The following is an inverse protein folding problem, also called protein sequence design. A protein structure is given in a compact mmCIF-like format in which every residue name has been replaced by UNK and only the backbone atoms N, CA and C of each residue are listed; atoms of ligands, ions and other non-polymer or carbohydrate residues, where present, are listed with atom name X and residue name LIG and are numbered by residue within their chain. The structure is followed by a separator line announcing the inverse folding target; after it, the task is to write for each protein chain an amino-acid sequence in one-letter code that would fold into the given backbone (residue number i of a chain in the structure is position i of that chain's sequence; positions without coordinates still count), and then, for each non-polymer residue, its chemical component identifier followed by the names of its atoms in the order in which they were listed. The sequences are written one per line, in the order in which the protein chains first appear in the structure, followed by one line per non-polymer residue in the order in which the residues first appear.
data_IF_957810102243
#
_entry.id   IF_957810102243
#
_cell.length_a   1.000
_cell.length_b   1.000
_cell.length_c   1.000
_cell.angle_alpha   90.00
_cell.angle_beta   90.00
_cell.angle_gamma   90.00
#
_symmetry.space_group_name_H-M   'P 1'
#
loop_
_entity.id
_entity.type
_entity.pdbx_description
1 polymer ?
#
# COMPACT_ATOMS: atom_id res chain seq x y z
N UNK A 1 -2.58 -7.36 22.96
CA UNK A 1 -3.64 -8.52 23.63
C UNK A 1 -3.65 -9.90 23.58
N UNK A 2 -3.32 -10.53 22.46
CA UNK A 2 -3.28 -11.62 22.57
C UNK A 2 -1.86 -12.26 22.96
N UNK A 3 -1.10 -11.79 22.68
CA UNK A 3 0.75 -11.96 24.07
C UNK A 3 0.40 -12.18 25.18
N UNK A 4 -0.37 -11.29 25.79
CA UNK A 4 -1.04 -11.24 27.12
C UNK A 4 -2.10 -12.31 27.65
N UNK A 5 -2.83 -12.79 26.78
CA UNK A 5 -3.52 -13.51 27.37
C UNK A 5 -3.11 -14.94 26.79
N UNK A 6 -2.23 -15.14 26.55
CA UNK A 6 -0.94 -16.30 25.62
C UNK A 6 -1.23 -17.08 24.95
N UNK A 7 -2.43 -16.41 23.87
CA UNK A 7 -2.51 -17.20 22.58
C UNK A 7 -1.43 -16.87 21.54
N UNK A 8 -0.52 -16.43 21.50
CA UNK A 8 0.89 -16.08 20.73
C UNK A 8 2.12 -15.49 21.84
N UNK A 9 3.28 -16.70 21.07
CA UNK A 9 4.30 -16.48 21.73
C UNK A 9 5.22 -14.87 22.24
N UNK A 10 5.09 -15.05 20.36
CA UNK A 10 5.94 -13.21 20.31
C UNK A 10 4.82 -12.62 19.36
N UNK A 11 5.27 -11.12 19.48
CA UNK A 11 3.88 -10.63 18.71
C UNK A 11 5.16 -10.43 17.64
N UNK A 12 4.11 -10.42 16.38
CA UNK A 12 4.97 -10.41 14.76
C UNK A 12 5.60 -9.01 14.66
N UNK A 13 6.88 -8.78 13.84
CA UNK A 13 7.25 -7.83 13.37
C UNK A 13 6.41 -6.93 12.30
N UNK A 14 6.30 -5.49 12.80
CA UNK A 14 5.41 -5.04 12.50
C UNK A 14 6.38 -3.77 11.14
N UNK A 15 5.72 -4.11 9.76
CA UNK A 15 6.16 -2.78 9.22
C UNK A 15 4.81 -1.90 8.80
N UNK A 16 5.43 -0.55 9.27
CA UNK A 16 5.02 0.55 8.53
C UNK A 16 5.12 1.10 7.53
N UNK A 17 3.71 0.91 6.37
CA UNK A 17 3.88 1.53 5.43
C UNK A 17 3.60 3.21 4.86
N UNK A 18 4.31 3.85 4.49
CA UNK A 18 4.01 5.40 4.28
C UNK A 18 3.93 5.61 2.88
N UNK A 19 3.36 6.49 2.20
CA UNK A 19 3.14 6.97 1.11
C UNK A 19 4.63 8.03 1.25
N UNK A 20 5.42 8.13 0.15
CA UNK A 20 6.46 9.13 -0.05
C UNK A 20 6.02 10.66 0.96
N UNK A 21 5.19 10.73 0.01
CA UNK A 21 4.69 12.52 -0.10
C UNK A 21 3.89 13.08 1.43
N UNK A 22 3.14 11.80 2.26
CA UNK A 22 2.95 11.73 3.32
C UNK A 22 3.37 11.03 4.65
N UNK A 23 4.88 10.75 4.54
CA UNK A 23 5.63 10.19 4.96
C UNK A 23 6.16 10.86 6.43
N UNK A 24 5.27 11.01 7.32
CA UNK A 24 5.63 11.73 8.55
C UNK A 24 6.28 11.00 9.82
N UNK A 25 5.55 9.31 9.79
CA UNK A 25 5.89 8.49 10.64
C UNK A 25 7.45 8.21 9.84
N UNK A 26 7.59 7.88 8.88
CA UNK A 26 8.34 7.03 8.39
C UNK A 26 10.02 8.00 8.83
N UNK A 27 10.16 9.46 8.68
CA UNK A 27 10.90 10.23 8.72
C UNK A 27 11.03 10.51 9.93
N UNK A 28 9.86 10.70 10.72
CA UNK A 28 10.50 10.51 12.65
C UNK A 28 11.53 9.38 12.93
N UNK A 29 10.80 8.21 12.39
CA UNK A 29 11.41 7.28 12.85
C UNK A 29 13.30 7.11 11.94
N UNK A 30 13.24 7.59 10.81
CA UNK A 30 14.76 7.43 10.13
C UNK A 30 15.38 8.43 10.69
N UNK A 31 15.22 9.65 11.33
CA UNK A 31 15.83 10.76 11.95
C UNK A 31 15.73 11.06 13.40
N UNK A 32 15.00 9.78 14.14
CA UNK A 32 15.27 9.41 15.51
C UNK A 32 14.37 10.82 15.99
N UNK A 33 13.15 11.48 15.56
CA UNK A 33 12.88 12.70 16.15
C UNK A 33 11.70 11.91 17.11
N UNK A 34 11.22 12.87 18.06
CA UNK A 34 10.07 12.71 18.88
C UNK A 34 8.60 13.29 17.76
N UNK A 35 8.20 12.22 18.13
CA UNK A 35 6.63 12.69 17.14
C UNK A 35 5.71 13.24 17.90
N UNK A 36 6.03 13.46 19.25
CA UNK A 36 5.09 14.85 19.64
C UNK A 36 5.68 16.44 19.44
N UNK A 37 6.78 16.58 19.11
CA UNK A 37 7.57 17.81 18.69
C UNK A 37 8.00 18.06 17.21
N UNK A 38 7.71 17.19 16.28
CA UNK A 38 7.52 16.94 15.62
C UNK A 38 6.79 17.79 14.99
N UNK A 39 7.17 18.94 13.92
CA UNK A 39 6.04 20.00 12.76
C UNK A 39 4.94 18.95 12.33
N UNK A 40 3.73 19.32 11.52
CA UNK A 40 3.49 18.40 10.77
C UNK A 40 3.85 18.90 9.07
N UNK A 41 3.88 17.74 8.39
CA UNK A 41 4.16 18.10 6.84
C UNK A 41 3.19 18.65 6.16
N UNK A 42 3.56 18.95 4.92
CA UNK A 42 2.28 19.27 3.60
C UNK A 42 2.40 17.68 3.24
N UNK A 43 0.83 17.16 3.42
CA UNK A 43 0.81 15.63 2.58
C UNK A 43 0.59 16.10 1.29
N UNK A 44 0.80 15.50 0.04
CA UNK A 44 0.49 15.18 -1.08
C UNK A 44 0.55 13.60 -2.01
N UNK A 45 -0.13 13.03 -1.97
CA UNK A 45 -0.29 11.64 -2.77
C UNK A 45 -1.18 11.52 -3.48
N UNK A 46 -1.57 10.27 -4.49
CA UNK A 46 -2.75 9.66 -5.02
C UNK A 46 -3.15 9.08 -4.03
N UNK A 47 -2.71 8.43 -2.80
CA UNK A 47 -2.82 7.72 -1.79
C UNK A 47 -4.05 8.57 -1.02
N UNK A 48 -5.28 9.04 -1.60
CA UNK A 48 -5.66 9.49 -0.31
C UNK A 48 -6.15 9.19 0.85
N UNK A 49 -6.39 8.36 1.00
CA UNK A 49 -6.78 7.83 2.29
C UNK A 49 -6.23 7.90 3.18
N UNK A 50 -4.93 7.60 3.10
CA UNK A 50 -3.49 7.87 4.04
C UNK A 50 -2.86 9.27 4.17
N UNK A 51 -3.40 10.05 3.20
CA UNK A 51 -2.48 11.41 3.22
C UNK A 51 -3.01 11.89 4.03
N UNK A 52 -1.99 12.34 5.08
CA UNK A 52 -2.08 13.20 6.40
C UNK A 52 -0.90 13.59 6.82
N UNK A 53 -0.87 15.07 6.90
CA UNK A 53 0.96 15.71 7.29
C UNK A 53 1.09 15.63 8.81
N UNK A 54 -0.17 15.53 9.85
CA UNK A 54 0.29 15.07 11.11
C UNK A 54 -1.25 14.03 11.25
N UNK A 55 -0.17 12.92 11.86
CA UNK A 55 -0.87 11.07 11.94
C UNK A 55 -1.38 11.40 13.47
N UNK A 56 -2.92 10.95 13.81
CA UNK A 56 -3.70 11.35 14.82
C UNK A 56 -2.93 9.90 15.82
N UNK A 57 -2.65 9.23 15.30
CA UNK A 57 -2.87 7.82 16.39
C UNK A 57 -0.73 7.63 16.15
N UNK A 58 0.23 8.67 16.26
CA UNK A 58 1.32 8.74 16.06
C UNK A 58 2.02 7.98 16.96
N UNK A 59 1.88 8.27 17.95
CA UNK A 59 2.50 7.88 19.10
C UNK A 59 2.19 6.21 19.26
N UNK A 60 1.10 5.89 19.33
CA UNK A 60 0.61 4.39 19.13
C UNK A 60 1.57 3.63 18.12
N UNK A 61 1.68 3.85 16.71
CA UNK A 61 1.80 3.74 15.66
C UNK A 61 3.73 3.07 15.78
N UNK A 62 4.19 4.70 16.60
CA UNK A 62 5.52 4.61 16.40
C UNK A 62 5.89 3.07 17.54
N UNK A 63 5.37 3.26 18.88
CA UNK A 63 5.62 2.62 19.71
C UNK A 63 5.55 1.01 19.19
N UNK A 64 4.23 0.72 18.82
CA UNK A 64 4.22 -0.56 18.08
C UNK A 64 5.30 -1.04 17.39
N UNK A 65 5.55 -0.13 16.46
CA UNK A 65 6.67 -0.70 15.19
C UNK A 65 7.88 -0.76 16.59
N UNK A 66 8.22 -0.11 16.87
CA UNK A 66 9.39 -0.09 17.79
C UNK A 66 9.42 -1.63 18.93
N UNK A 67 8.01 -1.81 19.59
CA UNK A 67 7.93 -2.85 19.90
C UNK A 67 8.16 -4.21 19.69
N UNK A 68 7.61 -4.22 18.25
CA UNK A 68 8.00 -5.63 17.33
C UNK A 68 9.32 -5.67 16.92
N UNK A 69 10.09 -4.59 17.32
CA UNK A 69 11.30 -4.71 16.29
C UNK A 69 11.37 -4.66 14.97
N UNK A 70 10.27 -3.63 14.48
CA UNK A 70 10.25 -3.17 13.23
C UNK A 70 10.01 -2.28 12.29
N UNK A 71 9.84 -1.55 11.63
CA UNK A 71 10.65 -0.76 10.58
C UNK A 71 9.30 0.10 10.20
N UNK A 72 9.59 1.48 8.98
CA UNK A 72 8.67 2.05 8.41
C UNK A 72 9.29 1.98 7.32
N UNK A 73 8.45 2.06 6.41
CA UNK A 73 8.74 1.82 4.99
C UNK A 73 8.32 3.24 4.21
N UNK A 74 9.02 4.25 3.20
CA UNK A 74 8.50 5.14 2.49
C UNK A 74 8.60 4.32 1.15
N UNK A 75 7.09 4.70 0.24
CA UNK A 75 7.09 4.27 -0.93
C UNK A 75 6.23 5.34 -2.07
N UNK A 76 6.61 5.40 -2.87
CA UNK A 76 6.05 6.68 -4.47
C UNK A 76 4.70 6.61 -4.46
N UNK A 77 4.19 7.28 -5.10
CA UNK A 77 2.91 7.23 -6.00
C UNK A 77 2.98 6.15 -7.09
N UNK A 78 4.03 6.02 -7.67
CA UNK A 78 4.44 5.03 -9.05
C UNK A 78 4.51 3.91 -8.57
N UNK A 79 5.44 3.86 -7.21
CA UNK A 79 5.32 2.42 -6.56
C UNK A 79 3.99 1.58 -6.19
N UNK A 80 3.21 2.87 -5.68
CA UNK A 80 1.59 2.47 -4.91
C UNK A 80 0.81 1.95 -6.35
N UNK A 81 0.56 2.93 -7.27
CA UNK A 81 -0.46 2.62 -8.44
C UNK A 81 0.50 1.51 -9.81
N UNK A 82 1.25 0.93 -9.05
CA UNK A 82 2.01 -0.38 -9.94
C UNK A 82 1.81 -1.27 -8.76
N UNK A 83 1.91 -1.35 -7.60
CA UNK A 83 1.82 -2.91 -6.73
C UNK A 83 -0.03 -2.64 -6.90
N UNK A 84 -0.48 -1.65 -7.05
CA UNK A 84 -2.43 -1.72 -6.75
C UNK A 84 -2.53 -2.44 -8.53
N UNK A 85 -1.80 -2.38 -9.38
CA UNK A 85 -1.93 -3.31 -10.92
C UNK A 85 -1.81 -4.49 -10.28
N UNK A 86 -0.24 -4.48 -10.18
CA UNK A 86 0.18 -6.17 -9.80
C UNK A 86 -0.71 -6.98 -8.46
N UNK A 87 -0.84 -6.01 -7.83
CA UNK A 87 -1.98 -7.29 -6.70
C UNK A 87 -3.32 -7.32 -7.45
N UNK A 88 -3.99 -6.58 -8.24
CA UNK A 88 -5.39 -7.03 -9.12
C UNK A 88 -4.93 -8.46 -9.87
N UNK A 89 -3.42 -7.97 -10.60
CA UNK A 89 -3.66 -9.50 -11.81
C UNK A 89 -2.81 -10.63 -11.03
N UNK A 90 -2.30 -10.64 -9.90
CA UNK A 90 -1.62 -11.79 -9.29
C UNK A 90 -2.71 -12.52 -8.25
N UNK A 91 -3.37 -11.81 -7.67
CA UNK A 91 -4.96 -12.39 -6.69
C UNK A 91 -5.80 -11.84 -7.16
N UNK A 92 -6.50 -11.34 -8.18
CA UNK A 92 -7.46 -10.53 -8.15
C UNK A 92 -8.27 -9.83 -7.03
N UNK A 93 -7.45 -9.38 -6.41
CA UNK A 93 -7.99 -7.89 -5.31
C UNK A 93 -7.59 -6.98 -5.85
N UNK A 94 -9.13 -6.03 -5.72
CA UNK A 94 -9.03 -5.21 -6.54
C UNK A 94 -8.90 -3.62 -5.03
N UNK A 95 -7.94 -2.89 -5.09
CA UNK A 95 -7.62 -1.75 -4.23
C UNK A 95 -7.51 -0.72 -4.61
N UNK A 96 -7.94 0.25 -3.66
CA UNK A 96 -7.85 1.77 -3.53
C UNK A 96 -6.10 2.22 -3.62
N UNK A 97 -5.46 3.06 -4.29
CA UNK A 97 -4.23 3.59 -3.85
C UNK A 97 -3.52 3.06 -2.66
N UNK A 98 -4.31 3.90 -1.59
CA UNK A 98 -4.08 3.82 -0.03
C UNK A 98 -4.14 1.90 0.59
N UNK A 99 -4.99 1.25 0.13
CA UNK A 99 -5.07 0.01 0.19
C UNK A 99 -3.52 -0.71 0.05
N UNK A 100 -3.28 -0.32 -1.44
CA UNK A 100 -2.00 -0.75 -2.60
C UNK A 100 -1.08 -0.51 -2.08
N UNK A 101 -0.85 0.26 -0.44
CA UNK A 101 0.48 0.81 -0.01
C UNK A 101 1.26 -0.10 0.61
N UNK A 102 0.42 -1.00 0.97
CA UNK A 102 0.98 -2.20 2.15
C UNK A 102 1.89 -3.43 0.77
N UNK A 103 1.01 -2.93 -0.20
CA UNK A 103 1.55 -4.11 -0.98
C UNK A 103 2.63 -3.85 -2.36
N UNK A 104 3.14 -2.33 -2.15
CA UNK A 104 4.16 -1.39 -2.33
C UNK A 104 5.00 -1.33 -1.66
N UNK A 105 5.04 -1.92 0.17
CA UNK A 105 6.50 -2.04 0.67
C UNK A 105 6.46 -3.34 1.10
N UNK A 106 5.88 -4.29 0.86
CA UNK A 106 6.13 -5.27 0.53
C UNK A 106 7.27 -5.72 -0.72
N UNK A 107 6.56 -5.15 -1.74
CA UNK A 107 7.94 -5.16 -2.85
C UNK A 107 9.01 -4.64 -2.79
N UNK A 108 9.28 -3.83 -2.28
CA UNK A 108 10.01 -3.16 -1.95
C UNK A 108 11.25 -3.54 -1.09
N UNK A 109 10.31 -4.18 0.20
CA UNK A 109 11.37 -5.01 1.11
C UNK A 109 11.97 -6.14 0.79
N UNK A 110 10.93 -6.92 -0.10
CA UNK A 110 11.56 -7.60 -0.83
C UNK A 110 12.83 -7.70 -1.97
N UNK A 111 12.43 -6.73 -2.46
CA UNK A 111 13.73 -5.91 -3.75
C UNK A 111 14.92 -5.39 -3.08
N UNK A 112 14.98 -5.20 -1.65
CA UNK A 112 15.98 -4.51 -0.75
C UNK A 112 16.34 -5.53 -0.28
N UNK A 113 16.18 -6.78 0.07
CA UNK A 113 16.82 -8.04 0.63
C UNK A 113 15.88 -7.82 1.82
N UNK A 114 14.73 -7.57 2.38
CA UNK A 114 14.81 -7.10 3.94
C UNK A 114 13.71 -7.74 4.03
N UNK A 115 12.94 -8.49 3.34
CA UNK A 115 12.33 -10.08 3.67
C UNK A 115 12.84 -11.20 3.17
N UNK A 116 13.04 -12.32 4.13
CA UNK A 116 13.21 -13.60 3.93
C UNK A 116 12.50 -14.44 2.71
N UNK A 117 13.16 -15.42 2.04
CA UNK A 117 12.20 -15.98 1.12
C UNK A 117 11.45 -17.14 2.47
N UNK A 118 12.20 -17.29 3.48
CA UNK A 118 11.32 -18.16 4.50
C UNK A 118 10.32 -17.32 5.64
N UNK A 119 10.46 -16.02 5.39
CA UNK A 119 9.20 -15.26 6.11
C UNK A 119 7.64 -15.86 5.96
N UNK A 120 7.11 -15.81 6.74
CA UNK A 120 5.29 -15.67 6.71
C UNK A 120 5.09 -14.13 6.67
N UNK A 121 4.66 -13.37 5.48
CA UNK A 121 4.38 -12.15 5.38
C UNK A 121 2.83 -12.17 5.54
N UNK A 122 1.87 -11.15 5.94
CA UNK A 122 0.47 -10.77 6.22
C UNK A 122 0.46 -9.29 5.64
N UNK A 123 -0.05 -9.05 4.86
CA UNK A 123 -0.41 -7.97 3.63
C UNK A 123 -1.24 -7.68 4.16
N UNK A 124 -2.12 -6.25 4.75
CA UNK A 124 -3.36 -6.02 4.86
C UNK A 124 -3.50 -4.50 3.97
N UNK A 125 -4.40 -5.60 3.45
CA UNK A 125 -4.92 -4.44 2.13
C UNK A 125 -6.64 -3.52 2.64
N UNK A 126 -6.42 -2.28 3.05
CA UNK A 126 -7.59 -2.01 3.88
C UNK A 126 -8.71 -1.12 3.07
N UNK A 127 -8.56 -0.99 1.38
CA UNK A 127 -9.77 -0.18 0.81
C UNK A 127 -9.71 -1.02 -0.33
N UNK A 128 -11.39 -1.23 -1.17
CA UNK A 128 -11.00 -1.27 -2.30
C UNK A 128 -11.71 -0.06 -3.50
N UNK A 129 -10.62 -0.66 -4.60
CA UNK A 129 -10.88 0.21 -5.51
C UNK A 129 -11.88 1.10 -6.51
N UNK A 130 -13.13 0.56 -5.79
CA UNK A 130 -14.46 1.17 -5.88
C UNK A 130 -14.25 2.44 -5.01
N UNK A 131 -13.46 2.67 -4.35
CA UNK A 131 -13.38 4.37 -3.72
C UNK A 131 -12.79 5.50 -3.97
N UNK A 132 -12.45 4.88 -5.35
CA UNK A 132 -11.14 5.80 -6.18
C UNK A 132 -10.85 5.29 -7.53
N UNK A 133 -12.29 5.52 -8.07
CA UNK A 133 -12.57 4.92 -9.52
C UNK A 133 -11.57 5.70 -10.49
N UNK A 134 -11.24 6.97 -10.51
CA UNK A 134 -10.58 7.71 -11.02
C UNK A 134 -9.06 7.50 -11.69
N UNK A 135 -8.57 7.22 -10.31
CA UNK A 135 -7.12 6.98 -9.91
C UNK A 135 -7.03 5.45 -10.31
N UNK A 136 -7.39 4.85 -10.42
CA UNK A 136 -7.61 2.75 -10.51
C UNK A 136 -7.44 3.38 -12.22
N UNK A 137 -8.21 4.01 -12.94
CA UNK A 137 -8.69 3.97 -14.41
C UNK A 137 -7.47 4.66 -14.91
N UNK A 138 -6.98 6.27 -14.42
CA UNK A 138 -5.78 6.46 -14.86
C UNK A 138 -4.88 5.64 -14.62
N UNK A 139 -4.48 4.76 -13.36
CA UNK A 139 -3.05 3.61 -13.58
C UNK A 139 -3.28 2.62 -14.84
N UNK A 140 -4.61 2.06 -14.64
CA UNK A 140 -4.77 1.12 -15.98
C UNK A 140 -4.21 1.47 -16.99
N UNK A 141 -4.71 3.06 -17.55
CA UNK A 141 -4.84 3.69 -19.11
C UNK A 141 -2.95 3.73 -19.39
N UNK A 142 -2.49 3.97 -17.83
CA UNK A 142 -0.79 4.27 -18.24
C UNK A 142 -0.06 2.59 -18.34
N UNK A 143 -0.80 1.76 -17.38
CA UNK A 143 -0.26 0.47 -17.84
C UNK A 143 -0.30 -0.50 -19.26
N UNK A 144 -1.07 0.19 -20.18
CA UNK A 144 -1.00 -0.16 -21.62
C UNK A 144 -2.58 -0.69 -21.56
N UNK A 145 -3.06 -1.33 -20.71
CA UNK A 145 -4.55 -1.84 -20.68
C UNK A 145 -5.66 -0.92 -20.84
N UNK A 146 -6.40 -1.05 -21.92
CA UNK A 146 -7.73 -0.45 -22.39
C UNK A 146 -8.45 -1.28 -22.33
N UNK A 147 -9.96 -0.68 -21.56
CA UNK A 147 -11.19 -1.37 -21.57
C UNK A 147 -11.45 -1.52 -22.60
N UNK A 148 -12.18 -2.34 -23.55
CA UNK A 148 -13.04 -2.34 -24.65
C UNK A 148 -14.60 -2.01 -24.51
N UNK A 149 -15.22 -1.03 -25.53
CA UNK A 149 -16.60 -0.66 -24.99
C UNK A 149 -17.18 -1.78 -26.37
N UNK A 150 -18.08 -2.44 -26.15
CA UNK A 150 -18.47 -3.16 -27.11
C UNK A 150 -20.52 -2.89 -27.03
N UNK A 151 -21.24 -3.21 -28.06
CA UNK A 151 -21.92 -3.15 -27.96
C UNK A 151 -22.57 -4.44 -27.94
N UNK A 152 -23.87 -5.39 -27.28
CA UNK A 152 -24.50 -6.61 -27.09
C UNK A 152 -24.17 -7.29 -28.62
N UNK A 153 -23.49 -7.59 -29.24
CA UNK A 153 -23.10 -7.84 -30.68
C UNK A 153 -22.09 -8.83 -30.34
N UNK A 154 -22.49 -10.27 -31.10
CA UNK A 154 -21.68 -11.73 -31.01
C UNK A 154 -20.61 -11.26 -32.62
N UNK A 155 -20.85 -10.30 -33.00
CA UNK A 155 -20.26 -10.73 -34.31
C UNK A 155 -19.12 -9.24 -33.81
N UNK A 156 -19.26 -8.42 -33.73
CA UNK A 156 -18.35 -7.13 -32.71
C UNK A 156 -17.33 -8.09 -31.99
N UNK A 157 -17.84 -8.72 -30.95
CA UNK A 157 -16.94 -9.49 -30.10
C UNK A 157 -15.96 -10.37 -30.87
N UNK A 158 -16.72 -11.13 -31.92
CA UNK A 158 -16.07 -12.16 -32.84
C UNK A 158 -14.62 -11.73 -33.28
N UNK A 159 -14.70 -10.43 -33.66
CA UNK A 159 -14.15 -9.35 -34.61
C UNK A 159 -12.90 -9.06 -33.63
N UNK A 160 -13.31 -8.48 -32.21
CA UNK A 160 -12.21 -8.51 -31.21
C UNK A 160 -11.29 -9.16 -31.02
N UNK A 161 -11.94 -10.58 -30.49
CA UNK A 161 -10.95 -11.91 -29.85
C UNK A 161 -10.02 -12.11 -30.81
N UNK A 162 -10.68 -11.77 -32.80
CA UNK A 162 -9.50 -12.19 -33.48
C UNK A 162 -8.34 -11.33 -33.83
N UNK A 163 -8.82 -10.35 -33.00
CA UNK A 163 -7.28 -9.49 -32.90
C UNK A 163 -6.87 -9.18 -31.56
N UNK A 164 -6.67 -10.08 -30.79
CA UNK A 164 -6.21 -10.04 -29.29
C UNK A 164 -5.24 -11.03 -29.84
#
# INVERSE_FOLDING_TARGET
DLKAMGWIERIPKLVGVQAEGSSFLYQAWKNNEDVLTKPPIQANTVADSISAGLPRDRLKAMAAVKESQGEFISVSDTEILTAMIELARSTGVFSEPAGAAATAGLIKAVNEGRCRSDETVVVINTGNGLKDIPTVMTAVEKSGTQPFRLEPDMDQLRQLMSNI
#
